data_IF_730141432887
#
_entry.id   IF_730141432887
#
_cell.length_a   1.000
_cell.length_b   1.000
_cell.length_c   1.000
_cell.angle_alpha   90.00
_cell.angle_beta   90.00
_cell.angle_gamma   90.00
#
_symmetry.space_group_name_H-M   'P 1'
#
loop_
_entity.id
_entity.type
_entity.pdbx_description
1 polymer ?
#
# COMPACT_ATOMS: atom_id res chain seq x y z
N UNK A 1 -64.85 47.13 -62.19
CA UNK A 1 -66.18 46.64 -61.09
C UNK A 1 -65.45 46.59 -59.55
N UNK A 2 -65.89 47.36 -58.57
CA UNK A 2 -65.65 47.22 -56.90
C UNK A 2 -65.29 45.70 -56.41
N UNK A 3 -63.96 45.85 -55.82
CA UNK A 3 -64.35 45.02 -54.65
C UNK A 3 -63.04 45.41 -53.43
N UNK A 4 -63.34 46.22 -52.67
CA UNK A 4 -62.77 46.59 -51.60
C UNK A 4 -62.93 45.38 -50.95
N UNK A 5 -61.37 45.09 -49.78
CA UNK A 5 -61.50 44.86 -48.42
C UNK A 5 -60.14 44.62 -47.80
N UNK A 6 -60.27 45.32 -46.73
CA UNK A 6 -59.26 45.36 -45.74
C UNK A 6 -58.17 45.46 -45.23
N UNK A 7 -57.31 46.41 -44.71
CA UNK A 7 -56.17 46.72 -43.66
C UNK A 7 -56.05 45.89 -42.62
N UNK A 8 -55.35 44.86 -43.09
CA UNK A 8 -55.03 44.55 -41.55
C UNK A 8 -53.96 44.56 -40.57
N UNK A 9 -54.18 45.42 -39.57
CA UNK A 9 -53.25 45.65 -38.28
C UNK A 9 -52.83 44.46 -38.13
N UNK A 10 -51.42 43.85 -38.29
CA UNK A 10 -50.44 43.13 -37.82
C UNK A 10 -49.85 43.62 -36.91
N UNK A 11 -50.24 43.16 -35.48
CA UNK A 11 -49.27 43.65 -34.12
C UNK A 11 -48.07 42.61 -34.47
N UNK A 12 -47.04 43.57 -34.29
CA UNK A 12 -45.85 42.99 -33.95
C UNK A 12 -45.46 42.58 -32.68
N UNK A 13 -45.36 41.36 -32.62
CA UNK A 13 -45.27 40.41 -31.66
C UNK A 13 -43.90 40.50 -31.19
N UNK A 14 -43.26 40.99 -30.52
CA UNK A 14 -41.57 40.96 -30.42
C UNK A 14 -41.17 39.47 -29.32
N UNK A 15 -41.38 38.43 -29.70
CA UNK A 15 -40.48 37.31 -29.12
C UNK A 15 -38.94 37.55 -28.51
N UNK A 16 -39.00 37.98 -27.74
CA UNK A 16 -37.66 37.67 -26.87
C UNK A 16 -37.14 36.70 -26.75
N UNK A 17 -36.28 36.30 -27.64
CA UNK A 17 -35.61 34.65 -27.28
C UNK A 17 -34.61 35.20 -26.27
N UNK A 18 -34.95 35.12 -24.84
CA UNK A 18 -33.79 34.84 -24.22
C UNK A 18 -32.39 33.93 -24.63
N UNK A 19 -31.41 34.49 -24.60
CA UNK A 19 -30.37 33.14 -24.35
C UNK A 19 -30.24 33.31 -22.93
N UNK A 20 -30.87 32.30 -22.13
CA UNK A 20 -30.15 31.52 -20.57
C UNK A 20 -28.90 31.29 -20.61
N UNK A 21 -27.83 31.66 -20.95
CA UNK A 21 -26.89 30.80 -20.87
C UNK A 21 -27.03 30.34 -19.11
N UNK A 22 -27.87 29.19 -19.18
CA UNK A 22 -27.31 27.91 -18.35
C UNK A 22 -26.25 27.52 -17.73
N UNK A 23 -25.11 28.40 -16.88
CA UNK A 23 -23.97 28.56 -16.40
C UNK A 23 -24.50 27.13 -15.28
N UNK A 24 -24.50 26.38 -16.03
CA UNK A 24 -24.06 25.25 -15.02
C UNK A 24 -22.34 25.86 -14.12
N UNK A 25 -23.02 25.92 -13.28
CA UNK A 25 -21.84 25.95 -12.41
C UNK A 25 -21.66 24.17 -11.94
N UNK A 26 -20.72 23.94 -12.64
CA UNK A 26 -20.33 22.29 -11.84
C UNK A 26 -19.30 23.25 -10.78
N UNK A 27 -19.95 22.89 -9.92
CA UNK A 27 -19.04 22.89 -8.46
C UNK A 27 -18.21 21.44 -8.49
N UNK A 28 -17.03 22.06 -9.39
CA UNK A 28 -15.87 21.14 -8.47
C UNK A 28 -15.50 21.48 -7.44
N UNK A 29 -16.64 20.20 -6.34
CA UNK A 29 -16.07 20.54 -4.64
C UNK A 29 -14.56 20.08 -4.91
N UNK A 30 -13.34 20.76 -4.49
CA UNK A 30 -12.09 20.78 -4.76
C UNK A 30 -11.85 19.83 -3.60
N UNK A 31 -12.19 18.92 -4.05
CA UNK A 31 -11.90 17.06 -2.86
C UNK A 31 -10.38 17.92 -2.58
N UNK A 32 -9.69 17.96 -1.39
CA UNK A 32 -8.50 17.52 -1.32
C UNK A 32 -8.81 16.86 -0.17
N UNK A 33 -8.31 16.00 -0.09
CA UNK A 33 -7.93 14.65 0.72
C UNK A 33 -8.55 15.21 1.83
N UNK A 34 -9.12 14.75 2.56
CA UNK A 34 -10.01 14.76 4.44
C UNK A 34 -8.73 14.32 4.83
N UNK A 35 -8.14 14.57 5.93
CA UNK A 35 -7.35 13.85 7.15
C UNK A 35 -8.43 13.33 8.28
N UNK A 36 -8.14 11.88 7.92
CA UNK A 36 -9.42 10.81 8.80
C UNK A 36 -8.18 10.76 10.19
N UNK A 37 -7.65 11.16 10.37
CA UNK A 37 -7.04 11.22 11.22
C UNK A 37 -5.53 11.75 11.78
N UNK A 38 -5.43 12.47 12.89
CA UNK A 38 -4.03 13.14 13.28
C UNK A 38 -4.36 13.05 14.51
N UNK A 39 -2.72 13.12 14.98
CA UNK A 39 -2.15 13.55 16.04
C UNK A 39 -1.18 14.35 16.37
N UNK A 40 -1.65 15.48 17.20
CA UNK A 40 -0.01 16.62 17.07
C UNK A 40 0.24 16.96 18.61
N UNK A 41 1.27 17.71 18.77
CA UNK A 41 2.01 18.29 19.70
C UNK A 41 1.34 19.47 20.47
N UNK A 42 1.66 19.95 21.19
CA UNK A 42 1.39 21.07 21.84
C UNK A 42 0.92 22.31 20.64
N UNK A 43 0.26 23.15 20.14
CA UNK A 43 0.42 24.40 19.00
C UNK A 43 1.46 25.12 19.89
N UNK A 44 1.34 25.69 18.55
CA UNK A 44 2.33 27.02 18.89
C UNK A 44 3.70 26.88 19.01
N UNK A 45 4.12 25.77 19.24
CA UNK A 45 5.43 25.29 19.28
C UNK A 45 6.56 25.99 19.21
N UNK A 46 6.46 26.60 17.78
CA UNK A 46 7.41 27.25 16.48
C UNK A 46 6.30 28.81 16.04
N UNK A 47 7.65 28.98 15.57
CA UNK A 47 6.60 30.44 14.74
C UNK A 47 7.30 30.33 13.41
N UNK A 48 6.38 31.04 12.55
CA UNK A 48 6.60 31.47 10.82
C UNK A 48 8.26 31.25 10.69
N UNK A 49 8.83 32.25 11.00
CA UNK A 49 9.67 32.65 11.12
C UNK A 49 11.39 32.10 11.22
N UNK A 50 10.96 31.05 12.26
CA UNK A 50 11.82 30.47 12.76
C UNK A 50 12.20 29.22 11.93
N UNK A 51 13.83 28.87 12.05
CA UNK A 51 14.79 28.38 11.18
C UNK A 51 14.13 26.59 11.43
N UNK A 52 13.25 26.47 12.41
CA UNK A 52 12.80 25.07 12.40
C UNK A 52 11.09 25.16 11.50
N UNK A 53 10.82 26.79 11.25
CA UNK A 53 9.72 26.49 10.22
C UNK A 53 10.01 26.33 8.72
N UNK A 54 11.22 26.31 8.21
CA UNK A 54 11.83 26.35 7.34
C UNK A 54 12.43 25.20 7.28
N UNK A 55 12.96 24.00 8.16
CA UNK A 55 14.10 23.07 7.71
C UNK A 55 12.07 22.26 7.86
N UNK A 56 10.87 22.25 8.41
CA UNK A 56 10.21 21.72 7.88
C UNK A 56 8.99 21.73 6.62
N UNK A 57 8.89 23.21 5.91
CA UNK A 57 8.39 23.18 4.62
C UNK A 57 9.71 22.34 3.87
N UNK A 58 11.01 22.30 4.36
CA UNK A 58 12.17 21.74 2.92
C UNK A 58 12.11 20.49 3.49
N UNK A 59 11.55 19.89 4.79
CA UNK A 59 11.46 18.91 4.86
C UNK A 59 10.41 17.87 4.10
N UNK A 60 8.96 18.82 3.98
CA UNK A 60 7.61 18.24 3.10
C UNK A 60 8.03 18.38 1.93
N UNK A 61 8.88 18.96 1.66
CA UNK A 61 9.03 19.23 0.37
C UNK A 61 9.68 18.25 -0.10
N UNK A 62 11.05 17.85 0.20
CA UNK A 62 11.66 16.22 0.19
C UNK A 62 10.32 15.09 0.56
N UNK A 63 9.88 14.91 1.53
CA UNK A 63 8.61 13.95 1.41
C UNK A 63 8.17 13.77 0.35
N UNK A 64 7.45 14.77 0.02
CA UNK A 64 6.12 14.50 -1.33
C UNK A 64 6.63 15.01 -2.46
N UNK A 65 7.64 14.50 -2.90
CA UNK A 65 8.64 15.06 -4.20
C UNK A 65 7.78 14.01 -4.83
N UNK A 66 7.22 14.08 -6.02
CA UNK A 66 6.16 12.93 -6.79
C UNK A 66 7.51 11.94 -7.26
N UNK A 67 8.44 11.89 -7.64
CA UNK A 67 9.66 11.64 -9.13
C UNK A 67 10.00 10.54 -7.75
N UNK A 68 10.68 10.86 -6.75
CA UNK A 68 11.45 10.13 -6.37
C UNK A 68 10.33 9.12 -5.17
N UNK A 69 9.08 9.37 -4.84
CA UNK A 69 8.66 8.44 -4.27
C UNK A 69 8.07 7.69 -5.00
N UNK A 70 7.65 7.99 -6.01
CA UNK A 70 7.20 7.10 -7.15
C UNK A 70 8.06 5.54 -7.35
N UNK A 71 9.49 5.93 -7.39
CA UNK A 71 10.31 5.06 -7.91
C UNK A 71 10.75 4.13 -6.70
N UNK A 72 10.61 4.23 -5.25
CA UNK A 72 10.59 3.83 -4.05
C UNK A 72 9.09 3.38 -3.27
N UNK A 73 7.79 3.23 -3.86
CA UNK A 73 6.97 2.60 -3.86
C UNK A 73 6.23 2.98 -2.73
N UNK A 74 6.33 4.86 -2.66
CA UNK A 74 5.49 6.15 -2.31
C UNK A 74 5.77 5.89 -0.89
N UNK A 75 7.21 5.45 -0.58
CA UNK A 75 8.07 5.77 1.02
C UNK A 75 9.50 6.72 0.67
N UNK A 76 9.22 7.36 1.48
CA UNK A 76 10.11 8.42 1.87
C UNK A 76 9.96 8.41 3.74
N UNK A 77 11.46 8.67 3.84
CA UNK A 77 12.08 9.38 4.91
C UNK A 77 13.22 10.49 4.33
N UNK A 78 13.49 11.45 5.72
CA UNK A 78 14.47 12.82 5.64
C UNK A 78 14.56 12.82 7.10
N UNK A 79 15.66 13.98 6.81
CA UNK A 79 15.93 14.56 8.18
C UNK A 79 16.17 16.29 7.27
N UNK A 80 16.09 17.41 8.16
CA UNK A 80 16.74 18.42 7.43
C UNK A 80 16.99 19.24 8.60
N UNK A 81 17.96 19.60 8.51
CA UNK A 81 19.10 20.87 9.87
C UNK A 81 19.94 19.97 10.21
N UNK A 82 20.65 20.58 11.33
CA UNK A 82 22.13 19.77 11.89
C UNK A 82 22.01 19.10 12.66
N UNK A 83 22.81 17.65 12.90
CA UNK A 83 22.01 17.30 14.57
C UNK A 83 22.86 18.03 15.30
N UNK A 84 23.79 19.28 15.35
CA UNK A 84 23.99 19.79 16.37
C UNK A 84 23.32 20.31 17.08
N UNK A 85 22.49 20.77 16.12
CA UNK A 85 20.87 21.97 16.66
C UNK A 85 19.65 20.87 17.02
N UNK A 86 19.32 20.42 17.76
CA UNK A 86 18.51 19.85 17.81
C UNK A 86 17.16 20.65 18.18
N UNK A 87 17.21 21.91 18.33
CA UNK A 87 15.72 22.62 18.67
C UNK A 87 15.44 22.91 16.88
N UNK A 88 16.27 22.77 15.69
CA UNK A 88 15.68 22.81 14.30
C UNK A 88 16.14 22.04 13.56
N UNK A 89 16.39 20.82 14.08
CA UNK A 89 15.79 19.67 13.05
C UNK A 89 14.54 19.18 12.95
N UNK A 90 14.41 18.79 11.62
CA UNK A 90 13.34 17.96 11.55
C UNK A 90 13.26 17.09 10.69
N UNK A 91 12.84 16.13 11.12
CA UNK A 91 12.52 14.79 11.03
C UNK A 91 11.56 13.83 10.49
N UNK A 92 11.38 13.09 9.53
CA UNK A 92 9.90 12.81 9.18
C UNK A 92 9.99 11.84 7.91
N UNK A 93 8.56 10.98 8.07
CA UNK A 93 8.72 10.44 6.83
C UNK A 93 7.19 10.12 6.04
N UNK A 94 6.87 10.03 4.85
CA UNK A 94 6.02 9.58 4.53
C UNK A 94 5.48 8.42 3.24
N UNK A 95 4.48 7.73 3.46
CA UNK A 95 4.00 6.47 2.61
C UNK A 95 2.51 6.68 2.11
N UNK A 96 2.44 6.23 1.28
CA UNK A 96 1.07 5.94 0.50
C UNK A 96 1.01 4.30 0.42
N UNK A 97 -0.35 3.76 0.51
CA UNK A 97 -0.66 2.30 1.05
C UNK A 97 -1.07 1.71 -0.05
N UNK A 98 -0.31 0.47 -0.04
CA UNK A 98 -0.40 -0.56 -1.51
C UNK A 98 -1.19 -0.28 -2.47
N UNK A 99 -2.95 -0.49 -2.02
CA UNK A 99 -3.76 -0.55 -2.64
C UNK A 99 -4.16 1.02 -2.57
N UNK A 100 -3.57 2.18 -2.92
CA UNK A 100 -4.14 3.33 -2.96
C UNK A 100 -3.35 3.64 -4.63
N UNK A 101 -4.14 4.38 -5.47
CA UNK A 101 -3.62 4.48 -6.47
C UNK A 101 -2.49 5.54 -7.15
N UNK A 102 -1.99 5.85 -8.04
CA UNK A 102 -0.93 6.93 -8.24
C UNK A 102 -1.82 7.84 -8.24
N UNK A 103 -2.87 8.43 -8.36
CA UNK A 103 -3.55 9.67 -8.25
C UNK A 103 -3.80 9.81 -6.97
N UNK A 104 -4.31 9.35 -6.54
CA UNK A 104 -4.70 9.51 -4.89
C UNK A 104 -3.47 9.40 -3.61
N UNK A 105 -2.06 8.71 -4.36
CA UNK A 105 -0.93 9.29 -3.63
C UNK A 105 -0.86 10.35 -4.46
N UNK A 106 -0.56 10.94 -4.97
CA UNK A 106 -0.09 12.31 -5.43
C UNK A 106 -1.25 13.56 -5.10
N UNK A 107 -2.68 13.32 -4.42
CA UNK A 107 -3.07 13.92 -3.89
C UNK A 107 -2.64 14.00 -2.79
N UNK A 108 -2.72 13.02 -2.21
CA UNK A 108 -2.45 12.90 -0.64
C UNK A 108 -1.34 13.80 0.42
N UNK A 109 -0.09 13.38 -0.88
CA UNK A 109 1.02 14.47 -0.75
C UNK A 109 1.13 15.61 -0.92
N UNK A 110 0.41 16.01 -2.12
CA UNK A 110 0.19 17.76 -3.05
C UNK A 110 -0.78 18.56 -1.55
N UNK A 111 -1.22 17.79 -0.65
CA UNK A 111 -2.27 18.40 0.22
C UNK A 111 -1.56 19.20 1.24
N UNK A 112 -0.33 18.14 1.56
CA UNK A 112 0.60 18.61 2.58
C UNK A 112 1.70 19.85 2.38
N UNK A 113 1.89 19.90 1.07
CA UNK A 113 2.79 20.70 0.59
C UNK A 113 2.02 22.02 -0.66
N UNK A 114 0.70 21.93 -0.11
CA UNK A 114 0.52 23.35 -0.95
C UNK A 114 -0.26 24.49 0.43
N UNK A 115 0.22 23.88 1.70
CA UNK A 115 -0.34 24.75 2.98
C UNK A 115 0.69 24.48 4.44
N UNK A 116 1.89 24.69 3.38
CA UNK A 116 3.22 25.24 4.24
C UNK A 116 3.57 26.03 5.23
N UNK A 117 2.45 27.36 4.60
CA UNK A 117 2.10 28.58 5.46
C UNK A 117 0.84 28.30 6.72
N UNK A 118 0.55 27.14 7.20
CA UNK A 118 0.10 27.19 8.56
C UNK A 118 -1.25 27.41 8.21
N UNK A 119 -1.96 27.61 7.17
CA UNK A 119 -4.03 28.69 7.43
C UNK A 119 -4.46 27.91 7.17
N UNK A 120 -4.60 26.58 6.90
CA UNK A 120 -5.81 25.62 6.88
C UNK A 120 -5.75 24.50 7.21
N UNK A 121 -4.70 23.70 6.95
CA UNK A 121 -4.89 22.06 6.81
C UNK A 121 -5.36 21.48 8.25
N UNK A 122 -4.65 21.73 9.26
CA UNK A 122 -4.81 20.97 10.67
C UNK A 122 -5.05 22.30 11.83
N UNK A 123 -6.07 23.03 11.70
CA UNK A 123 -6.06 24.07 13.04
C UNK A 123 -6.05 23.78 14.02
N UNK A 124 -5.81 21.95 14.54
CA UNK A 124 -5.35 21.40 15.80
C UNK A 124 -4.04 21.18 15.98
N UNK A 125 -3.64 21.25 14.72
CA UNK A 125 -2.04 21.24 15.20
C UNK A 125 -0.96 22.39 14.23
N UNK A 126 -1.55 23.63 14.46
CA UNK A 126 -1.08 24.57 14.30
C UNK A 126 0.25 24.62 15.12
N UNK A 127 0.87 25.05 14.04
CA UNK A 127 2.69 24.76 14.76
C UNK A 127 3.31 24.31 15.75
N UNK A 128 2.85 22.55 15.45
CA UNK A 128 3.14 21.53 16.13
C UNK A 128 4.14 21.29 15.92
N UNK A 129 5.03 20.76 16.39
CA UNK A 129 6.17 20.24 16.43
C UNK A 129 6.75 18.68 16.19
N UNK A 130 5.75 18.23 16.44
CA UNK A 130 5.10 16.99 16.05
C UNK A 130 4.23 16.65 15.92
N UNK A 131 3.74 15.50 14.05
CA UNK A 131 2.29 15.49 13.61
C UNK A 131 2.45 13.99 12.77
N UNK A 132 1.45 13.45 13.53
CA UNK A 132 1.02 12.57 12.36
C UNK A 132 -0.18 11.99 12.14
N UNK A 133 -0.22 12.10 10.63
CA UNK A 133 -1.72 11.99 10.28
C UNK A 133 -1.95 10.99 9.22
N UNK A 134 -2.78 10.08 8.90
CA UNK A 134 -3.81 9.64 8.20
C UNK A 134 -5.06 10.14 7.32
N UNK A 135 -4.47 9.89 5.71
CA UNK A 135 -5.45 10.79 5.02
C UNK A 135 -6.68 9.56 3.97
N UNK A 136 -7.81 10.42 3.71
CA UNK A 136 -9.26 9.83 2.99
C UNK A 136 -8.28 9.09 1.75
N UNK A 137 -7.05 9.44 1.01
CA UNK A 137 -6.23 9.04 0.06
C UNK A 137 -5.32 8.08 0.11
N UNK A 138 -5.08 7.43 1.15
CA UNK A 138 -4.79 6.68 1.64
C UNK A 138 -2.92 6.42 1.44
N UNK A 139 -2.45 7.87 2.12
CA UNK A 139 -1.24 7.96 3.30
C UNK A 139 -1.13 8.30 4.12
N UNK A 140 0.09 8.17 4.69
CA UNK A 140 0.17 8.65 5.76
C UNK A 140 1.23 9.52 6.22
N UNK A 141 1.66 10.77 7.07
CA UNK A 141 2.77 11.42 6.46
C UNK A 141 2.94 11.65 8.36
N UNK A 142 4.38 11.99 8.71
CA UNK A 142 4.47 11.81 10.21
C UNK A 142 6.25 12.75 9.93
N UNK A 143 5.97 13.84 10.74
CA UNK A 143 7.47 14.85 11.27
C UNK A 143 7.45 14.99 12.39
N UNK A 144 8.86 15.28 12.73
CA UNK A 144 9.04 15.44 14.50
C UNK A 144 10.34 16.09 14.42
N UNK A 145 10.48 16.86 15.91
CA UNK A 145 11.66 17.77 15.80
C UNK A 145 13.17 16.82 16.33
N UNK A 146 12.85 15.61 16.31
CA UNK A 146 14.09 14.40 16.52
C UNK A 146 13.57 13.15 15.75
N UNK A 147 14.53 12.76 15.24
CA UNK A 147 14.30 11.45 15.15
C UNK A 147 13.60 10.46 15.71
N UNK A 148 12.64 9.80 14.98
CA UNK A 148 11.99 8.66 15.50
C UNK A 148 11.64 7.47 14.65
N UNK A 149 12.69 7.36 13.72
CA UNK A 149 12.56 6.38 13.04
C UNK A 149 13.14 4.66 13.25
N UNK A 150 12.09 3.63 13.13
CA UNK A 150 12.81 2.26 13.37
C UNK A 150 11.85 1.61 15.03
N UNK A 151 10.71 3.07 15.25
CA UNK A 151 10.00 2.63 16.38
C UNK A 151 8.69 2.75 15.71
N UNK A 152 8.04 1.85 15.69
CA UNK A 152 6.16 2.25 15.69
C UNK A 152 5.48 3.03 16.53
N UNK A 153 4.68 3.59 15.68
CA UNK A 153 3.43 4.22 16.93
C UNK A 153 2.47 3.41 17.43
N UNK A 154 2.70 3.02 18.82
CA UNK A 154 1.22 2.43 19.75
C UNK A 154 0.02 2.33 19.42
N UNK A 155 -0.54 1.37 18.97
CA UNK A 155 -1.92 1.07 18.23
C UNK A 155 -2.86 1.88 19.35
N UNK A 156 -3.23 2.55 19.40
CA UNK A 156 -3.72 2.97 21.13
C UNK A 156 -5.61 3.03 20.12
N UNK A 157 -6.72 3.05 20.68
CA UNK A 157 -8.07 3.06 19.84
C UNK A 157 -7.74 4.63 19.16
N UNK A 158 -7.45 5.54 19.62
CA UNK A 158 -6.77 7.19 19.71
C UNK A 158 -6.08 7.21 18.34
N UNK A 159 -5.67 6.48 17.62
CA UNK A 159 -4.60 7.28 16.21
C UNK A 159 -4.96 5.42 15.21
N UNK A 160 -5.78 5.14 15.07
CA UNK A 160 -5.96 4.60 14.28
C UNK A 160 -7.47 4.50 13.40
N UNK A 161 -7.60 4.04 11.84
CA UNK A 161 -8.82 4.44 11.29
C UNK A 161 -9.45 3.24 11.22
N UNK A 162 -10.29 2.63 11.27
CA UNK A 162 -11.19 1.49 10.91
C UNK A 162 -12.19 1.87 10.21
N UNK A 163 -12.05 0.98 9.19
CA UNK A 163 -13.14 0.68 7.31
C UNK A 163 -13.83 -0.21 7.83
N UNK A 164 -14.84 -0.83 7.18
CA UNK A 164 -15.43 -1.47 6.95
C UNK A 164 -16.73 -1.28 5.86
N UNK A 165 -15.97 -1.60 4.74
CA UNK A 165 -17.28 -1.09 3.77
C UNK A 165 -18.06 -2.34 3.49
N UNK A 166 -17.34 -3.61 3.78
CA UNK A 166 -17.97 -4.94 3.59
C UNK A 166 -19.72 -4.94 4.32
N UNK A 167 -20.38 -5.67 3.62
CA UNK A 167 -21.60 -6.50 4.40
C UNK A 167 -20.93 -7.65 5.56
N UNK A 168 -22.32 -7.80 6.10
CA UNK A 168 -22.12 -9.15 7.51
C UNK A 168 -22.17 -10.10 6.85
N UNK A 169 -21.44 -11.17 6.86
CA UNK A 169 -21.82 -12.68 6.47
C UNK A 169 -21.80 -13.38 7.39
N UNK A 170 -23.54 -14.17 7.81
CA UNK A 170 -23.81 -14.71 8.62
C UNK A 170 -23.33 -15.69 9.18
N UNK A 171 -22.23 -15.91 10.13
CA UNK A 171 -22.07 -17.84 10.99
C UNK A 171 -21.20 -18.43 10.46
N UNK A 172 -20.27 -18.37 9.47
CA UNK A 172 -19.11 -19.44 9.49
C UNK A 172 -18.43 -18.76 10.54
N UNK A 173 -18.00 -19.95 11.14
CA UNK A 173 -16.91 -19.91 12.11
C UNK A 173 -15.30 -20.09 10.84
N UNK A 174 -15.54 -20.90 9.68
CA UNK A 174 -14.44 -20.86 8.82
C UNK A 174 -13.90 -19.96 8.21
N UNK A 175 -15.11 -18.51 8.14
CA UNK A 175 -14.39 -17.36 7.61
C UNK A 175 -13.46 -16.28 8.50
N UNK A 176 -13.80 -16.37 9.56
CA UNK A 176 -13.26 -15.91 10.78
C UNK A 176 -12.15 -16.83 10.97
N UNK A 177 -11.99 -18.31 10.64
CA UNK A 177 -10.46 -18.89 11.52
C UNK A 177 -9.78 -18.72 9.73
N UNK A 178 -9.93 -18.45 8.76
CA UNK A 178 -9.29 -18.35 7.29
C UNK A 178 -8.58 -16.70 7.26
N UNK A 179 -9.33 -16.11 8.02
CA UNK A 179 -9.58 -14.25 8.07
C UNK A 179 -8.33 -13.97 9.51
N UNK A 180 -8.52 -14.87 10.19
CA UNK A 180 -7.52 -15.10 11.17
C UNK A 180 -6.11 -15.86 11.17
N UNK A 181 -5.95 -16.67 10.41
CA UNK A 181 -4.79 -17.54 9.99
C UNK A 181 -4.10 -16.43 8.79
N UNK A 182 -4.77 -16.41 7.74
CA UNK A 182 -4.29 -15.31 6.42
C UNK A 182 -3.31 -14.08 7.17
N UNK A 183 -4.21 -13.53 8.10
CA UNK A 183 -3.51 -12.00 8.60
C UNK A 183 -2.62 -12.36 9.58
N UNK A 184 -2.41 -13.63 10.38
CA UNK A 184 -1.56 -13.32 11.43
C UNK A 184 -0.24 -13.79 10.50
N UNK A 185 -0.39 -14.83 10.09
CA UNK A 185 0.86 -14.94 8.55
C UNK A 185 1.57 -13.85 8.09
N UNK A 186 0.15 -12.93 7.55
CA UNK A 186 0.82 -11.97 6.62
C UNK A 186 1.50 -11.18 7.43
N UNK A 187 1.12 -10.79 8.80
CA UNK A 187 1.65 -9.85 10.18
C UNK A 187 3.67 -10.51 10.07
N UNK A 188 3.37 -12.02 10.03
CA UNK A 188 4.88 -12.36 10.17
C UNK A 188 5.66 -11.93 8.81
N UNK A 189 4.85 -12.55 7.92
CA UNK A 189 5.50 -12.35 6.19
C UNK A 189 6.01 -10.78 5.88
N UNK A 190 5.34 -9.60 6.76
CA UNK A 190 5.46 -8.60 6.37
C UNK A 190 6.61 -8.10 6.83
N UNK A 191 7.00 -8.10 8.15
CA UNK A 191 7.79 -7.84 8.72
C UNK A 191 8.92 -8.60 8.85
N UNK A 192 9.33 -9.86 8.02
CA UNK A 192 10.24 -10.44 7.10
C UNK A 192 10.80 -9.93 6.25
N UNK A 193 9.70 -8.90 4.98
CA UNK A 193 10.43 -8.62 3.95
C UNK A 193 11.12 -7.49 4.10
N UNK A 194 11.65 -7.25 3.09
CA UNK A 194 12.49 -5.94 3.23
C UNK A 194 11.43 -4.83 2.86
N UNK A 195 10.37 -4.94 2.03
CA UNK A 195 9.87 -3.58 1.51
C UNK A 195 8.49 -3.69 2.70
N UNK A 196 8.59 -4.64 4.01
CA UNK A 196 8.04 -4.44 4.60
C UNK A 196 6.46 -4.67 4.94
N UNK A 197 5.90 -5.41 3.46
CA UNK A 197 4.84 -5.48 2.50
C UNK A 197 4.56 -7.27 2.71
N UNK A 198 3.38 -7.56 2.71
CA UNK A 198 3.18 -8.92 2.02
C UNK A 198 1.50 -9.44 1.54
N UNK A 199 1.30 -10.24 1.06
CA UNK A 199 0.07 -9.92 0.95
C UNK A 199 -0.39 -11.41 0.31
N UNK A 200 -1.63 -11.97 0.57
CA UNK A 200 -1.58 -13.57 0.24
C UNK A 200 -3.51 -13.52 0.14
N UNK A 201 -4.20 -14.84 -0.15
CA UNK A 201 -4.99 -15.53 0.00
C UNK A 201 -5.38 -16.93 0.72
N UNK A 202 -6.23 -17.13 1.60
CA UNK A 202 -7.17 -18.37 2.54
C UNK A 202 -8.36 -18.78 2.14
N UNK A 203 -8.03 -19.95 0.88
CA UNK A 203 -9.38 -20.93 0.85
C UNK A 203 -9.86 -21.12 1.38
N UNK A 204 -11.22 -21.71 1.52
CA UNK A 204 -11.97 -21.77 2.84
C UNK A 204 -13.66 -22.25 2.56
N UNK A 205 -14.34 -23.25 3.25
CA UNK A 205 -15.78 -24.07 2.84
C UNK A 205 -16.65 -23.32 3.61
N UNK A 206 -17.68 -22.81 3.17
CA UNK A 206 -19.27 -22.66 4.34
C UNK A 206 -20.28 -23.06 3.36
N UNK A 207 -20.72 -24.34 3.85
CA UNK A 207 -22.29 -24.79 3.48
C UNK A 207 -21.57 -25.34 2.16
N UNK A 208 -20.90 -26.27 1.64
CA UNK A 208 -20.65 -26.68 0.63
C UNK A 208 -20.56 -25.62 -0.65
N UNK A 209 -20.43 -24.46 -0.31
CA UNK A 209 -19.13 -23.16 -1.40
C UNK A 209 -17.66 -23.15 -0.91
N UNK A 210 -16.96 -23.07 -1.87
CA UNK A 210 -15.74 -22.75 -2.26
C UNK A 210 -16.29 -21.14 -1.84
N UNK A 211 -15.06 -20.57 -1.15
CA UNK A 211 -15.05 -18.81 -1.05
C UNK A 211 -13.08 -18.39 -0.91
N UNK A 212 -12.67 -17.28 -1.20
CA UNK A 212 -11.79 -17.02 -0.79
C UNK A 212 -11.44 -15.46 -0.30
N UNK A 213 -10.42 -15.70 1.21
CA UNK A 213 -10.34 -14.45 1.60
C UNK A 213 -8.81 -14.13 1.25
N UNK A 214 -9.29 -12.58 1.10
CA UNK A 214 -7.85 -12.07 0.38
C UNK A 214 -6.99 -11.38 1.58
N UNK A 215 -5.72 -10.83 1.88
CA UNK A 215 -5.21 -9.82 2.65
C UNK A 215 -4.03 -9.82 2.05
N UNK A 216 -3.83 -7.83 2.62
CA UNK A 216 -2.76 -7.47 2.70
C UNK A 216 -2.25 -7.12 4.00
N UNK A 217 -0.47 -6.81 4.16
CA UNK A 217 -0.02 -6.15 5.49
C UNK A 217 1.39 -5.42 5.20
N UNK A 218 1.09 -4.16 5.48
CA UNK A 218 2.11 -3.10 5.42
C UNK A 218 2.51 -2.10 6.95
N UNK A 219 3.26 -2.39 6.42
CA UNK A 219 4.46 -1.22 7.79
C UNK A 219 5.31 -0.41 6.72
N UNK A 220 5.39 0.78 7.63
CA UNK A 220 6.32 2.04 7.45
C UNK A 220 7.85 1.41 7.10
N UNK A 221 8.74 1.89 5.92
CA UNK A 221 9.78 0.82 5.65
C UNK A 221 11.25 1.18 6.75
N UNK A 222 10.81 2.03 7.37
CA UNK A 222 11.61 2.72 8.46
C UNK A 222 11.94 1.86 9.70
N UNK A 223 10.43 0.57 9.94
CA UNK A 223 10.87 0.23 10.61
C UNK A 223 11.69 -1.25 10.63
N UNK A 224 12.46 -1.75 11.93
CA UNK A 224 13.28 -3.43 12.07
C UNK A 224 11.43 -4.48 11.86
N UNK A 225 12.20 -5.67 11.57
CA UNK A 225 11.73 -6.49 11.29
C UNK A 225 10.43 -6.79 12.67
N UNK A 226 10.56 -6.42 13.80
CA UNK A 226 10.13 -6.86 15.40
C UNK A 226 9.00 -5.64 15.11
N UNK A 227 9.33 -4.42 14.69
CA UNK A 227 8.64 -3.43 15.46
C UNK A 227 7.41 -3.22 14.30
N UNK A 228 7.83 -4.14 12.99
CA UNK A 228 6.43 -4.17 11.86
C UNK A 228 5.70 -5.26 12.21
N UNK A 229 6.32 -6.50 12.89
CA UNK A 229 5.16 -7.45 12.87
C UNK A 229 4.23 -7.31 14.44
N UNK A 230 5.09 -6.65 15.08
CA UNK A 230 4.43 -6.27 16.46
C UNK A 230 3.48 -5.08 16.19
N UNK A 231 3.54 -3.98 15.42
CA UNK A 231 2.27 -2.91 14.82
C UNK A 231 1.38 -3.70 14.39
N UNK A 232 1.40 -4.87 13.29
CA UNK A 232 0.89 -5.48 12.74
C UNK A 232 -0.22 -6.56 13.79
N UNK A 233 0.34 -7.22 14.66
CA UNK A 233 -0.15 -7.72 15.77
C UNK A 233 -1.37 -7.20 16.92
N UNK A 234 -0.57 -5.73 16.61
CA UNK A 234 -1.16 -4.85 17.82
C UNK A 234 -2.70 -4.51 17.14
N UNK A 235 -2.42 -4.28 15.46
CA UNK A 235 -3.74 -3.43 14.90
C UNK A 235 -4.25 -4.86 14.56
N UNK A 236 -4.01 -5.98 14.37
CA UNK A 236 -4.95 -7.61 14.65
C UNK A 236 -5.82 -7.38 15.82
N UNK A 237 -5.34 -7.36 17.30
CA UNK A 237 -6.11 -6.95 18.39
C UNK A 237 -6.77 -6.26 18.24
N UNK A 238 -6.53 -4.93 17.93
CA UNK A 238 -7.51 -4.08 17.80
C UNK A 238 -9.06 -4.16 16.75
N UNK A 239 -8.46 -4.81 15.85
CA UNK A 239 -9.39 -5.31 14.73
C UNK A 239 -10.31 -5.65 15.29
N UNK A 240 -9.72 -7.12 16.04
CA UNK A 240 -10.84 -8.24 16.50
C UNK A 240 -11.00 -8.01 17.65
N UNK A 241 -11.51 -7.08 18.70
CA UNK A 241 -12.10 -6.13 19.73
C UNK A 241 -13.44 -5.17 19.39
N UNK A 242 -13.09 -5.27 17.48
CA UNK A 242 -14.77 -4.07 17.17
C UNK A 242 -15.78 -5.16 16.95
N UNK A 243 -16.71 -5.42 17.46
CA UNK A 243 -17.62 -6.15 17.41
C UNK A 243 -17.95 -6.61 16.02
N UNK A 244 -18.17 -4.80 15.17
CA UNK A 244 -18.61 -4.52 13.49
C UNK A 244 -17.42 -5.81 12.99
N UNK A 245 -16.66 -5.73 13.01
CA UNK A 245 -15.74 -6.91 12.22
C UNK A 245 -15.89 -8.46 12.50
N UNK A 246 -16.61 -8.72 13.85
CA UNK A 246 -17.19 -10.33 13.93
C UNK A 246 -17.74 -10.72 12.30
N UNK A 247 -18.40 -10.43 11.68
CA UNK A 247 -19.05 -10.78 10.69
C UNK A 247 -18.68 -10.67 9.23
N UNK A 248 -17.80 -9.25 9.71
CA UNK A 248 -17.69 -8.26 7.98
C UNK A 248 -16.72 -9.30 7.53
N UNK A 249 -17.53 -9.11 5.91
CA UNK A 249 -16.56 -9.54 4.99
C UNK A 249 -15.29 -8.92 4.23
N UNK A 250 -15.12 -7.43 4.70
CA UNK A 250 -14.28 -6.67 4.17
C UNK A 250 -13.74 -5.39 5.38
N UNK A 251 -12.55 -5.52 5.68
CA UNK A 251 -12.34 -4.68 6.99
C UNK A 251 -11.00 -3.86 6.70
N UNK A 252 -10.34 -2.78 6.97
CA UNK A 252 -9.19 -2.03 7.10
C UNK A 252 -8.63 -1.34 8.23
N UNK A 253 -7.83 -1.58 8.82
CA UNK A 253 -7.25 -1.16 9.84
C UNK A 253 -6.13 -0.27 9.55
N UNK A 254 -5.81 1.19 9.65
CA UNK A 254 -4.87 2.15 8.99
C UNK A 254 -4.10 2.70 10.86
N UNK A 255 -3.21 2.37 10.72
CA UNK A 255 -2.33 3.38 12.05
C UNK A 255 -1.37 3.98 11.16
N UNK A 256 -0.15 4.65 12.14
CA UNK A 256 0.55 5.73 11.79
C UNK A 256 2.00 4.70 10.81
N UNK A 257 1.74 3.82 11.63
CA UNK A 257 3.16 3.00 11.40
C UNK A 257 2.68 1.61 10.31
N UNK A 258 1.89 0.96 10.61
CA UNK A 258 1.27 -0.15 9.54
C UNK A 258 -0.26 -0.05 9.26
N UNK A 259 -0.70 -0.78 8.26
CA UNK A 259 -2.39 -1.02 7.66
C UNK A 259 -2.12 -2.59 7.51
N UNK A 260 -3.90 -3.20 7.88
CA UNK A 260 -4.32 -4.64 7.66
C UNK A 260 -5.04 -3.75 6.69
N UNK A 261 -5.59 -4.96 5.65
CA UNK A 261 -7.12 -5.04 4.90
C UNK A 261 -7.05 -6.52 4.41
N UNK A 262 -8.36 -6.75 4.70
CA UNK A 262 -8.38 -8.39 4.10
C UNK A 262 -10.05 -7.55 3.36
N UNK A 263 -10.41 -8.62 2.11
CA UNK A 263 -11.64 -8.79 2.21
C UNK A 263 -11.92 -10.42 1.47
N UNK A 264 -13.31 -10.51 1.25
CA UNK A 264 -13.60 -11.95 0.79
C UNK A 264 -14.22 -11.47 -1.06
N UNK A 265 -13.63 -12.74 -1.04
CA UNK A 265 -14.05 -13.24 -2.76
C UNK A 265 -13.21 -12.29 -3.80
N UNK A 266 -13.10 -11.23 -3.68
CA UNK A 266 -12.39 -10.82 -4.29
C UNK A 266 -11.28 -9.91 -4.20
N UNK A 267 -10.00 -10.29 -5.28
CA UNK A 267 -8.59 -9.92 -5.26
C UNK A 267 -8.40 -8.40 -4.49
N UNK A 268 -7.35 -7.91 -3.64
CA UNK A 268 -6.86 -6.66 -3.24
C UNK A 268 -5.88 -6.41 -4.33
N UNK A 269 -6.37 -5.25 -5.08
CA UNK A 269 -5.69 -4.20 -5.99
C UNK A 269 -4.62 -3.89 -5.32
N UNK A 270 -3.43 -4.20 -6.15
CA UNK A 270 -1.89 -3.22 -5.41
C UNK A 270 -1.83 -2.25 -6.13
N UNK A 271 -2.21 -1.30 -6.31
CA UNK A 271 -1.73 -0.03 -6.83
C UNK A 271 -0.26 0.98 -7.44
N UNK A 272 0.41 -0.07 -8.24
CA UNK A 272 1.71 1.10 -8.65
C UNK A 272 2.68 0.04 -8.64
N UNK A 273 2.71 -1.06 -8.75
CA UNK A 273 3.77 -1.72 -8.84
C UNK A 273 3.35 -3.24 -9.58
N UNK A 274 4.41 -3.65 -10.47
CA UNK A 274 4.97 -4.49 -10.55
C UNK A 274 5.85 -5.26 -9.21
N UNK A 275 4.90 -6.31 -9.34
CA UNK A 275 5.64 -7.10 -7.56
C UNK A 275 6.79 -7.78 -8.24
N UNK A 276 8.23 -7.55 -7.53
CA UNK A 276 9.18 -8.58 -8.35
C UNK A 276 8.84 -9.89 -7.81
N UNK A 277 8.67 -10.77 -9.16
CA UNK A 277 8.43 -11.82 -9.53
C UNK A 277 8.74 -12.80 -8.40
N UNK A 278 7.40 -13.42 -8.09
CA UNK A 278 7.51 -14.40 -6.80
C UNK A 278 8.12 -15.40 -7.65
N UNK A 279 9.18 -16.07 -6.77
CA UNK A 279 9.44 -17.38 -6.69
C UNK A 279 8.89 -18.46 -7.51
N UNK A 280 9.28 -19.24 -8.36
CA UNK A 280 8.24 -20.46 -9.06
C UNK A 280 8.02 -21.26 -7.84
N UNK A 281 6.38 -21.85 -7.93
CA UNK A 281 6.16 -22.60 -7.47
C UNK A 281 6.83 -23.56 -7.55
N UNK A 282 7.12 -24.92 -6.44
CA UNK A 282 7.71 -26.14 -5.96
C UNK A 282 7.12 -27.22 -7.33
N UNK A 283 8.15 -27.43 -8.11
CA UNK A 283 8.06 -28.36 -9.17
C UNK A 283 7.02 -29.53 -8.37
N UNK A 284 6.08 -29.79 -8.65
CA UNK A 284 5.03 -30.81 -8.24
C UNK A 284 5.84 -32.24 -8.92
N UNK A 285 6.68 -32.98 -8.05
CA UNK A 285 7.40 -34.04 -8.70
C UNK A 285 6.28 -35.21 -9.07
N UNK A 286 5.59 -35.33 -10.36
CA UNK A 286 4.77 -36.62 -10.52
C UNK A 286 5.87 -37.30 -10.94
N UNK A 287 5.64 -38.39 -9.95
CA UNK A 287 6.40 -39.29 -10.59
C UNK A 287 6.28 -40.28 -11.86
N UNK A 288 7.19 -40.23 -12.83
CA UNK A 288 7.97 -41.10 -13.94
C UNK A 288 7.74 -42.51 -13.94
N UNK A 289 6.81 -42.91 -13.90
CA UNK A 289 6.55 -44.52 -14.47
C UNK A 289 7.00 -44.00 -15.89
N UNK A 290 8.40 -44.68 -16.06
CA UNK A 290 8.15 -44.74 -17.90
C UNK A 290 8.82 -46.55 -17.89
N UNK A 291 8.04 -47.14 -18.34
CA UNK A 291 8.69 -48.18 -19.30
C UNK A 291 9.14 -48.13 -20.38
N UNK A 292 10.95 -48.21 -20.46
CA UNK A 292 11.20 -48.53 -21.58
C UNK A 292 10.94 -49.68 -22.99
N UNK A 293 10.84 -49.14 -24.09
CA UNK A 293 11.20 -49.66 -25.09
C UNK A 293 12.37 -50.66 -25.59
N UNK A 294 12.84 -51.40 -26.01
CA UNK A 294 13.75 -52.15 -26.32
C UNK A 294 14.33 -51.78 -27.57
N UNK A 295 15.54 -51.23 -28.36
CA UNK A 295 15.80 -50.96 -29.32
C UNK A 295 17.03 -52.00 -29.61
N UNK A 296 16.95 -52.93 -30.67
CA UNK A 296 18.00 -54.25 -30.97
C UNK A 296 19.49 -53.07 -31.60
N UNK A 297 20.71 -53.75 -31.22
CA UNK A 297 22.20 -53.65 -31.62
C UNK A 297 22.48 -53.75 -32.68
N UNK A 298 23.26 -53.10 -33.39
CA UNK A 298 24.11 -53.08 -35.27
C UNK A 298 25.08 -52.82 -34.42
N UNK A 299 26.35 -53.94 -34.70
CA UNK A 299 27.84 -54.57 -34.13
C UNK A 299 28.52 -53.50 -34.97
N UNK A 300 29.89 -52.90 -34.02
CA UNK A 300 30.70 -52.07 -34.45
C UNK A 300 32.13 -52.99 -33.87
N UNK A 301 32.60 -53.03 -35.02
CA UNK A 301 33.96 -53.86 -35.03
C UNK A 301 35.37 -52.91 -34.56
N UNK A 302 36.02 -53.59 -33.36
CA UNK A 302 36.94 -53.09 -32.67
C UNK A 302 38.24 -53.68 -33.66
N UNK A 303 39.41 -52.73 -33.69
CA UNK A 303 40.77 -53.06 -33.80
C UNK A 303 41.14 -52.63 -32.74
N UNK A 304 42.57 -54.09 -32.80
CA UNK A 304 43.37 -54.16 -31.96
C UNK A 304 45.16 -53.76 -31.88
N UNK A 305 45.25 -52.49 -30.99
CA UNK A 305 47.25 -52.06 -31.18
C UNK A 305 47.54 -53.42 -30.15
N UNK A 306 49.00 -54.07 -30.46
CA UNK A 306 49.33 -54.72 -29.39
C UNK A 306 50.76 -53.80 -29.10
N UNK A 307 51.39 -54.19 -28.40
CA UNK A 307 52.28 -53.28 -27.79
C UNK A 307 53.05 -55.03 -26.44
N UNK A 308 54.10 -55.06 -27.26
CA UNK A 308 55.10 -56.01 -26.76
C UNK A 308 56.10 -55.72 -25.66
N UNK A 309 56.06 -56.33 -24.74
CA UNK A 309 57.52 -56.26 -23.74
C UNK A 309 57.86 -57.45 -23.00
N UNK A 310 58.75 -57.93 -23.40
CA UNK A 310 59.39 -59.35 -23.41
C UNK A 310 60.54 -59.48 -21.77
N UNK A 311 60.40 -60.25 -20.73
CA UNK A 311 60.72 -60.12 -19.58
C UNK A 311 61.19 -61.73 -19.90
N UNK A 312 62.67 -61.66 -19.58
CA UNK A 312 63.70 -62.80 -19.72
C UNK A 312 63.91 -63.56 -17.87
N UNK A 313 63.45 -64.94 -17.63
CA UNK A 313 63.89 -65.15 -16.72
C UNK A 313 64.72 -66.36 -17.08
N UNK A 314 65.48 -66.58 -16.38
CA UNK A 314 66.81 -67.32 -16.03
C UNK A 314 66.58 -68.07 -14.62
N UNK A 315 65.89 -69.98 -14.56
CA UNK A 315 66.13 -70.22 -13.29
C UNK A 315 66.99 -70.93 -12.78
N UNK A 316 67.79 -71.23 -12.25
CA UNK A 316 69.29 -72.37 -12.21
C UNK A 316 68.56 -73.20 -10.82
N UNK A 317 68.65 -74.58 -11.14
CA UNK A 317 68.79 -75.66 -9.94
C UNK A 317 67.40 -76.20 -9.72
N UNK A 318 66.99 -77.41 -9.18
CA UNK A 318 68.13 -78.33 -9.93
C UNK A 318 67.18 -79.91 -9.77
#
# INVERSE_FOLDING_TARGET
>A
MHHSARRHHLLAVAVVASLGATATATSYDSFFPAVTKQTCSAKLNYTDDSPYSKNVADLLSVLTSPTSAIDNWWFRRATVGSASGLAISASGLAMCFADSDASSCRSCFAMVTSNVSGEVFLPDCDHSRNVSLVSSDGCVIRYADAPFFGTSVSSGAGELVLRFPGGDFDGADAMRDARRALLGQLAEKAGGEAMRFATGSQGFMVRGIWKVMYGMAQCTRDLPASECTGCLVDLLAVMYRDVSVTNSTEASVMGFSCYLRYQMDEPIHIAGMALPPSPPPPAATHPTGSASPSTVGKMTTVLIAAAAVTLLITAIGV
#
